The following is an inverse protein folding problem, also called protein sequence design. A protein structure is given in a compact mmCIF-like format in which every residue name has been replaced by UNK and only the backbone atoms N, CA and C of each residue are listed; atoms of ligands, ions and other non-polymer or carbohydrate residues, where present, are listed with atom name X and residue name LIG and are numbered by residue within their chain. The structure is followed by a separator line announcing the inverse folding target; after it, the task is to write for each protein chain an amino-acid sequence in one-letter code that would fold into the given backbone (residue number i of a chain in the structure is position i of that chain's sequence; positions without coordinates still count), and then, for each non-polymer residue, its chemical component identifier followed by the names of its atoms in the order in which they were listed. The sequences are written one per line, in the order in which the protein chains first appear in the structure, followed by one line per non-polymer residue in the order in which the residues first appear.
data_IF_638922849635
#
_entry.id   IF_638922849635
#
_cell.length_a   1.000
_cell.length_b   1.000
_cell.length_c   1.000
_cell.angle_alpha   90.00
_cell.angle_beta   90.00
_cell.angle_gamma   90.00
#
_symmetry.space_group_name_H-M   'P 1'
#
loop_
_entity.id
_entity.type
_entity.pdbx_description
1 polymer ?
#
# COMPACT_ATOMS: atom_id res chain seq x y z
N UNK A 1 -19.29 -6.39 2.92
CA UNK A 1 -17.77 -6.42 2.72
C UNK A 1 -17.08 -7.35 3.55
N UNK A 2 -16.69 -8.56 3.14
CA UNK A 2 -16.08 -9.41 4.18
C UNK A 2 -14.97 -9.26 4.12
N UNK A 3 -14.33 -8.98 5.21
CA UNK A 3 -13.50 -8.66 6.22
C UNK A 3 -12.30 -10.26 6.30
N UNK A 4 -11.85 -10.69 5.44
CA UNK A 4 -11.25 -12.02 5.80
C UNK A 4 -10.26 -11.16 6.88
N UNK A 5 -9.91 -11.84 8.35
CA UNK A 5 -9.47 -11.28 9.58
C UNK A 5 -7.69 -11.74 9.49
N UNK A 6 -7.40 -11.75 8.02
CA UNK A 6 -6.15 -11.64 7.51
C UNK A 6 -4.95 -11.03 7.44
N UNK A 7 -5.11 -10.07 7.76
CA UNK A 7 -4.42 -8.56 7.39
C UNK A 7 -4.03 -8.29 5.93
N UNK A 8 -4.60 -9.06 5.01
CA UNK A 8 -4.42 -8.90 3.60
C UNK A 8 -5.38 -8.07 2.74
N UNK A 9 -5.09 -7.22 2.04
CA UNK A 9 -5.67 -6.59 1.00
C UNK A 9 -5.61 -6.28 -0.22
N UNK A 10 -6.31 -6.83 -1.18
CA UNK A 10 -5.84 -6.20 -2.47
C UNK A 10 -6.84 -5.65 -2.98
N UNK A 11 -6.07 -4.53 -3.76
CA UNK A 11 -6.77 -3.30 -4.46
C UNK A 11 -6.09 -2.63 -5.83
N UNK A 12 -6.77 -2.68 -6.44
CA UNK A 12 -6.64 -2.17 -8.10
C UNK A 12 -6.04 -0.84 -7.75
N UNK A 13 -4.99 -0.64 -9.18
CA UNK A 13 -4.30 0.72 -8.57
C UNK A 13 -5.86 1.92 -9.09
N UNK A 14 -6.51 2.10 -9.86
CA UNK A 14 -6.94 2.75 -10.31
C UNK A 14 -7.99 2.53 -9.00
N UNK A 15 -8.82 2.13 -8.76
CA UNK A 15 -9.43 2.24 -6.95
C UNK A 15 -8.78 2.25 -6.02
N UNK A 16 -7.25 2.14 -5.77
CA UNK A 16 -6.50 2.83 -5.11
C UNK A 16 -6.64 4.70 -4.82
N UNK A 17 -5.80 4.96 -6.37
CA UNK A 17 -6.18 6.41 -6.71
C UNK A 17 -7.14 7.06 -6.83
N UNK A 18 -8.53 6.33 -6.89
CA UNK A 18 -9.63 6.46 -6.66
C UNK A 18 -9.84 7.46 -5.03
N UNK A 19 -9.44 5.89 -4.38
CA UNK A 19 -9.87 5.73 -3.20
C UNK A 19 -8.62 7.63 -2.16
N UNK A 20 -7.73 8.00 -2.55
CA UNK A 20 -6.72 8.92 -2.16
C UNK A 20 -7.15 10.09 -3.23
N UNK A 21 -7.60 10.23 -4.39
CA UNK A 21 -8.10 11.54 -5.01
C UNK A 21 -7.48 12.07 -5.77
N UNK A 22 -6.52 11.21 -6.17
CA UNK A 22 -5.42 11.23 -7.07
C UNK A 22 -5.30 10.83 -8.41
N UNK A 23 -6.66 10.09 -8.80
CA UNK A 23 -6.62 9.67 -10.52
C UNK A 23 -6.17 10.26 -11.65
N UNK A 24 -5.29 11.28 -11.44
CA UNK A 24 -5.20 12.25 -12.60
C UNK A 24 -3.55 12.91 -12.10
N UNK A 25 -3.27 11.73 -10.89
CA UNK A 25 -2.08 12.12 -10.65
C UNK A 25 -1.37 10.77 -11.10
N UNK A 26 0.20 10.83 -11.19
CA UNK A 26 1.58 10.06 -11.37
C UNK A 26 0.98 8.74 -12.13
N UNK A 27 0.92 9.22 -13.89
CA UNK A 27 1.23 8.61 -14.78
C UNK A 27 1.01 7.04 -15.08
N UNK A 28 2.42 6.72 -14.15
CA UNK A 28 3.46 5.73 -14.57
C UNK A 28 3.04 5.40 -12.93
N UNK A 29 3.19 3.61 -12.76
CA UNK A 29 3.14 2.83 -11.73
C UNK A 29 4.67 3.16 -11.09
N UNK A 30 5.64 3.25 -11.47
CA UNK A 30 7.18 4.31 -11.16
C UNK A 30 6.59 5.12 -10.39
N UNK A 31 6.49 6.09 -10.75
CA UNK A 31 6.20 7.74 -10.16
C UNK A 31 5.19 7.60 -8.56
N UNK A 32 3.62 6.46 -8.91
CA UNK A 32 3.01 6.22 -8.30
C UNK A 32 4.22 5.50 -6.47
N UNK A 33 4.91 4.55 -7.25
CA UNK A 33 5.14 3.49 -6.33
C UNK A 33 6.55 4.60 -5.43
N UNK A 34 7.15 5.38 -6.37
CA UNK A 34 7.86 6.25 -5.22
C UNK A 34 7.28 7.03 -4.29
N UNK A 35 6.33 7.71 -4.91
CA UNK A 35 5.98 8.79 -4.30
C UNK A 35 4.87 8.92 -3.11
N UNK A 36 4.02 7.96 -3.47
CA UNK A 36 2.87 7.52 -3.12
C UNK A 36 3.10 5.88 -1.88
N UNK A 37 3.20 5.14 -2.55
CA UNK A 37 2.86 3.72 -2.09
C UNK A 37 4.15 3.44 -0.78
N UNK A 38 5.81 3.58 -1.82
CA UNK A 38 6.62 3.44 -0.81
C UNK A 38 6.86 4.32 0.52
N UNK A 39 6.23 5.74 0.33
CA UNK A 39 6.84 6.59 1.29
C UNK A 39 5.43 6.29 2.40
N UNK A 40 4.57 6.39 2.18
CA UNK A 40 3.10 5.71 2.85
C UNK A 40 3.85 4.42 3.96
N UNK A 41 4.05 3.76 3.44
CA UNK A 41 4.64 2.25 3.49
C UNK A 41 5.34 2.51 5.02
N UNK A 42 6.68 3.02 4.07
CA UNK A 42 7.78 3.67 5.01
C UNK A 42 7.82 4.19 5.87
N UNK A 43 6.36 5.46 5.94
CA UNK A 43 6.35 6.07 7.22
C UNK A 43 5.48 5.48 8.40
N UNK A 44 4.41 4.77 7.43
CA UNK A 44 3.57 3.92 8.54
C UNK A 44 4.42 2.97 9.33
N UNK A 45 5.53 2.02 8.82
CA UNK A 45 6.10 1.41 9.20
C UNK A 45 7.33 1.91 10.45
N UNK A 46 6.81 3.16 10.55
CA UNK A 46 8.29 4.04 11.57
C UNK A 46 7.04 4.68 12.61
N UNK A 47 5.83 4.94 11.98
CA UNK A 47 5.06 5.97 13.08
C UNK A 47 4.33 5.04 13.78
N UNK A 48 3.92 3.79 13.49
CA UNK A 48 2.54 2.95 13.61
C UNK A 48 3.35 1.85 14.37
N UNK A 49 2.65 1.33 15.18
CA UNK A 49 2.45 -0.47 15.47
C UNK A 49 1.87 -1.53 14.39
N UNK A 50 1.92 -0.60 13.67
CA UNK A 50 1.51 -1.83 12.74
C UNK A 50 2.57 -2.25 11.70
N UNK A 51 3.12 -3.52 11.10
CA UNK A 51 4.00 -3.88 10.13
C UNK A 51 2.92 -3.83 8.76
N UNK A 52 3.67 -3.20 7.48
CA UNK A 52 3.06 -3.07 6.40
C UNK A 52 4.09 -3.53 5.47
N UNK A 53 3.75 -4.49 4.38
CA UNK A 53 3.84 -5.14 3.70
C UNK A 53 2.90 -4.83 2.18
N UNK A 54 3.75 -4.97 0.90
CA UNK A 54 3.05 -5.00 -0.12
C UNK A 54 3.87 -5.94 -1.38
N UNK A 55 2.91 -6.50 -2.40
CA UNK A 55 3.88 -6.91 -3.33
C UNK A 55 2.60 -6.14 -4.58
N UNK A 56 3.16 -6.26 -6.08
CA UNK A 56 2.31 -5.85 -7.12
C UNK A 56 2.06 -6.89 -7.65
N UNK A 57 0.88 -7.32 -8.29
CA UNK A 57 -0.13 -7.56 -9.14
C UNK A 57 0.22 -7.55 -10.47
N UNK A 58 0.97 -8.11 -11.75
CA UNK A 58 0.91 -7.98 -12.73
C UNK A 58 0.21 -8.46 -13.76
N UNK A 59 -0.39 -7.81 -14.71
CA UNK A 59 -1.40 -8.42 -16.10
C UNK A 59 -0.37 -7.84 -17.15
N UNK A 60 0.13 -8.75 -17.79
CA UNK A 60 1.18 -8.43 -18.82
C UNK A 60 1.88 -8.15 -17.97
N UNK A 61 2.79 -6.92 -18.76
CA UNK A 61 4.07 -6.09 -18.82
C UNK A 61 3.68 -5.38 -17.27
N UNK A 62 2.33 -4.93 -17.32
CA UNK A 62 2.03 -3.38 -16.36
C UNK A 62 1.06 -4.34 -14.78
N UNK A 63 1.41 -3.48 -14.02
CA UNK A 63 1.14 -3.58 -12.76
C UNK A 63 -0.63 -3.54 -12.69
N UNK A 64 -1.63 -3.79 -12.16
CA UNK A 64 -2.69 -4.30 -12.22
C UNK A 64 -3.44 -3.59 -11.17
N UNK A 65 -2.59 -4.36 -9.79
CA UNK A 65 -2.59 -4.25 -8.34
C UNK A 65 -1.82 -4.02 -7.54
N UNK A 66 -2.27 -3.95 -6.05
CA UNK A 66 -1.05 -4.20 -5.15
C UNK A 66 -1.92 -5.30 -4.04
N UNK A 67 -1.42 -5.80 -4.04
CA UNK A 67 -1.97 -7.22 -2.65
C UNK A 67 -0.57 -6.55 -1.56
N UNK A 68 -1.49 -5.91 -0.14
CA UNK A 68 -0.89 -5.60 1.18
C UNK A 68 -1.19 -6.83 2.37
N UNK A 69 -0.38 -6.40 2.91
CA UNK A 69 -0.10 -7.42 4.25
C UNK A 69 0.39 -6.05 5.42
N UNK A 70 -0.31 -6.46 6.50
CA UNK A 70 -0.72 -5.64 7.45
C UNK A 70 -0.44 -6.53 8.94
N UNK A 71 0.83 -6.65 9.43
CA UNK A 71 0.68 -7.50 10.88
C UNK A 71 1.11 -6.37 12.23
N UNK A 72 -0.09 -6.86 13.07
CA UNK A 72 0.29 -5.98 14.13
C UNK A 72 2.12 -6.45 15.13
N UNK A 73 2.64 -5.12 14.94
CA UNK A 73 3.61 -4.82 15.82
C UNK A 73 3.41 -4.99 17.49
N UNK A 74 4.41 -6.36 17.52
CA UNK A 74 4.17 -6.16 19.39
C UNK A 74 4.75 -4.84 20.57
N UNK A 75 5.53 -4.10 19.51
CA UNK A 75 6.27 -2.80 19.94
C UNK A 75 6.10 -1.75 18.80
N UNK A 76 5.92 -0.54 19.28
CA UNK A 76 5.28 0.61 19.13
C UNK A 76 6.41 1.08 19.09
N UNK A 77 6.83 1.64 17.63
CA UNK A 77 8.25 2.13 17.26
C UNK A 77 8.27 3.76 17.46
N UNK A 78 8.71 3.82 18.95
CA UNK A 78 9.26 5.02 19.07
C UNK A 78 10.12 5.91 18.28
N UNK A 79 10.04 6.79 17.23
CA UNK A 79 11.10 7.48 16.75
C UNK A 79 11.64 8.47 18.28
N UNK A 80 12.85 8.13 18.19
CA UNK A 80 13.77 8.83 19.35
C UNK A 80 14.50 9.89 18.75
#
# INVERSE_FOLDING_TARGET
MKFSSTGERVIYLDDFKSALGISDKYPTFKELNRRVIKASVDELNQRSDLIISYETIKKGRSVAALSFEFKKSAQLKMDL
#
